data_IF_779404118193
#
_entry.id   IF_779404118193
#
_cell.length_a   1.000
_cell.length_b   1.000
_cell.length_c   1.000
_cell.angle_alpha   90.00
_cell.angle_beta   90.00
_cell.angle_gamma   90.00
#
_symmetry.space_group_name_H-M   'P 1'
#
loop_
_entity.id
_entity.type
_entity.pdbx_description
1 polymer ?
#
# COMPACT_ATOMS: atom_id res chain seq x y z
N UNK A 1 9.39 21.89 -62.84
CA UNK A 1 8.52 22.10 -61.61
C UNK A 1 8.49 20.57 -60.94
N UNK A 2 9.49 20.43 -59.99
CA UNK A 2 9.22 18.87 -59.45
C UNK A 2 7.82 19.05 -58.00
N UNK A 3 7.09 17.97 -58.19
CA UNK A 3 5.71 18.53 -57.46
C UNK A 3 6.08 17.09 -55.88
N UNK A 4 6.61 17.61 -55.35
CA UNK A 4 6.74 16.69 -54.28
C UNK A 4 5.77 16.33 -53.22
N UNK A 5 5.19 15.38 -53.55
CA UNK A 5 3.55 14.67 -52.67
C UNK A 5 3.90 14.51 -51.76
N UNK A 6 3.50 15.30 -50.29
CA UNK A 6 3.72 15.05 -48.85
C UNK A 6 2.53 14.42 -48.66
N UNK A 7 2.27 12.97 -48.43
CA UNK A 7 1.44 12.00 -47.62
C UNK A 7 1.11 12.84 -46.46
N UNK A 8 0.35 12.58 -45.96
CA UNK A 8 -0.08 12.92 -44.12
C UNK A 8 0.34 11.35 -43.89
N UNK A 9 1.10 11.62 -42.63
CA UNK A 9 1.33 10.48 -41.83
C UNK A 9 0.49 10.52 -40.59
N UNK A 10 0.20 9.11 -40.18
CA UNK A 10 -1.19 8.80 -38.98
C UNK A 10 0.06 8.92 -37.89
N UNK A 11 -0.07 9.67 -36.81
CA UNK A 11 1.17 9.29 -35.77
C UNK A 11 -0.46 8.74 -34.49
N UNK A 12 -0.35 7.17 -34.71
CA UNK A 12 -1.15 7.02 -33.62
C UNK A 12 -0.19 6.96 -32.03
N UNK A 13 -1.10 7.20 -31.43
CA UNK A 13 -0.34 7.00 -29.94
C UNK A 13 -1.26 5.75 -29.46
N UNK A 14 0.31 4.79 -28.88
CA UNK A 14 -0.12 3.75 -28.88
C UNK A 14 0.38 4.04 -26.88
N UNK A 15 -0.94 4.26 -26.17
CA UNK A 15 -0.94 4.25 -24.65
C UNK A 15 -0.68 2.68 -24.27
N UNK A 16 0.45 2.16 -23.57
CA UNK A 16 1.06 0.85 -23.03
C UNK A 16 0.07 1.48 -21.44
N UNK A 17 -1.14 0.83 -20.87
CA UNK A 17 -0.81 0.69 -19.77
C UNK A 17 -0.09 -0.13 -18.94
N UNK A 18 0.90 0.92 -18.11
CA UNK A 18 2.08 -0.40 -16.96
C UNK A 18 1.73 -0.35 -16.14
N UNK A 19 1.41 -1.30 -15.25
CA UNK A 19 0.60 -2.16 -14.32
C UNK A 19 0.94 -1.18 -12.96
N UNK A 20 -0.13 -0.12 -12.21
CA UNK A 20 0.35 0.37 -11.71
C UNK A 20 1.28 -0.31 -9.92
N UNK A 21 1.81 0.41 -9.13
CA UNK A 21 2.36 -0.07 -7.99
C UNK A 21 1.88 -0.26 -6.68
N UNK A 22 1.60 -0.69 -5.95
CA UNK A 22 0.67 -0.43 -4.81
C UNK A 22 2.06 -0.54 -3.61
N UNK A 23 2.00 0.58 -2.91
CA UNK A 23 2.99 0.30 -1.57
C UNK A 23 2.38 0.74 -0.45
N UNK A 24 2.83 -0.74 0.90
CA UNK A 24 2.04 -0.25 2.09
C UNK A 24 3.32 -0.32 2.98
N UNK A 25 2.77 0.29 4.22
CA UNK A 25 4.43 1.17 5.35
C UNK A 25 3.31 0.87 6.40
N UNK A 26 3.98 0.80 7.62
CA UNK A 26 3.02 0.79 8.74
C UNK A 26 3.98 1.86 9.60
N UNK A 27 3.30 2.91 10.32
CA UNK A 27 3.36 3.50 11.19
C UNK A 27 3.02 3.66 12.69
N UNK A 28 4.09 4.01 14.12
CA UNK A 28 5.35 4.35 14.12
C UNK A 28 5.77 2.78 14.27
N UNK A 29 5.11 1.65 14.16
CA UNK A 29 5.42 -0.23 13.80
C UNK A 29 5.85 -0.11 12.64
N UNK A 30 7.54 -0.89 12.51
CA UNK A 30 8.23 -1.38 11.93
C UNK A 30 7.59 -3.30 11.30
N UNK A 31 7.78 -3.57 10.47
CA UNK A 31 7.84 -5.02 10.03
C UNK A 31 6.66 -5.60 10.37
N UNK A 32 5.26 -4.88 10.39
CA UNK A 32 3.97 -5.13 10.36
C UNK A 32 3.57 -6.24 9.54
N UNK A 33 3.08 -7.77 9.51
CA UNK A 33 1.95 -8.22 8.74
C UNK A 33 0.99 -7.20 7.93
N UNK A 34 1.14 -7.97 6.65
CA UNK A 34 0.04 -7.35 5.60
C UNK A 34 -0.48 -8.54 5.08
N UNK A 35 -1.84 -8.21 4.49
CA UNK A 35 -2.38 -9.36 3.78
C UNK A 35 -2.60 -8.61 2.52
N UNK A 36 -2.02 -8.81 1.40
CA UNK A 36 -2.56 -8.20 -0.10
C UNK A 36 -3.32 -9.05 -0.63
N UNK A 37 -4.39 -9.08 -1.10
CA UNK A 37 -5.23 -10.35 -1.63
C UNK A 37 -5.39 -11.76 -1.12
N UNK A 38 -5.12 -11.53 0.24
CA UNK A 38 -5.23 -12.87 1.20
C UNK A 38 -3.46 -13.19 0.95
N UNK A 39 -2.66 -12.84 0.63
CA UNK A 39 -1.23 -13.27 0.71
C UNK A 39 -0.21 -12.23 1.55
N UNK A 40 0.27 -13.50 2.85
CA UNK A 40 0.50 -12.33 3.62
C UNK A 40 2.24 -11.65 3.06
N UNK A 41 2.47 -10.44 3.58
CA UNK A 41 3.68 -9.95 3.43
C UNK A 41 4.35 -9.17 4.46
N UNK A 42 4.89 -8.66 4.99
CA UNK A 42 5.50 -7.78 5.65
C UNK A 42 6.05 -6.52 5.35
N UNK A 43 5.91 -5.31 6.08
CA UNK A 43 5.92 -3.96 5.86
C UNK A 43 7.45 -3.38 6.11
N UNK A 44 7.94 -2.81 4.71
CA UNK A 44 7.37 -2.07 4.23
C UNK A 44 7.31 -3.01 3.16
N UNK A 45 6.32 -3.10 1.77
CA UNK A 45 6.29 -4.10 1.22
C UNK A 45 5.99 -2.97 -0.21
N UNK A 46 5.99 -3.72 -1.29
CA UNK A 46 5.35 -2.79 -2.85
C UNK A 46 5.00 -4.52 -3.97
N UNK A 47 3.89 -4.04 -4.36
CA UNK A 47 3.54 -4.85 -5.26
C UNK A 47 2.84 -4.40 -6.65
N UNK A 48 3.42 -5.20 -8.28
CA UNK A 48 2.28 -4.56 -9.19
C UNK A 48 1.14 -5.06 -9.28
N UNK A 49 0.52 -4.15 -9.34
CA UNK A 49 -1.12 -4.49 -9.63
C UNK A 49 -1.46 -4.34 -10.70
N UNK A 50 -2.46 -5.10 -11.40
CA UNK A 50 -3.17 -4.89 -12.69
C UNK A 50 -3.54 -3.48 -13.07
N UNK A 51 -3.98 -2.73 -13.92
CA UNK A 51 -4.82 -1.53 -13.70
C UNK A 51 -6.16 -2.13 -13.94
N UNK A 52 -7.22 -1.00 -13.02
CA UNK A 52 -8.59 -1.70 -13.08
C UNK A 52 -8.54 -2.86 -12.02
N UNK A 53 -7.63 -3.62 -11.51
CA UNK A 53 -7.78 -4.70 -10.52
C UNK A 53 -8.55 -4.12 -9.45
N UNK A 54 -9.17 -4.81 -8.62
CA UNK A 54 -9.67 -4.73 -7.23
C UNK A 54 -8.82 -5.47 -6.42
N UNK A 55 -8.28 -4.44 -5.00
CA UNK A 55 -7.40 -4.90 -4.29
C UNK A 55 -8.30 -4.76 -3.17
N UNK A 56 -7.45 -5.41 -2.00
CA UNK A 56 -7.84 -6.04 -0.42
C UNK A 56 -6.48 -6.03 -0.07
N UNK A 57 -6.92 -5.01 1.25
CA UNK A 57 -5.72 -4.39 1.64
C UNK A 57 -5.52 -4.92 3.10
N UNK A 58 -5.14 -5.70 3.87
CA UNK A 58 -5.25 -5.90 5.74
C UNK A 58 -4.43 -5.84 6.69
N UNK A 59 -4.37 -5.64 7.71
CA UNK A 59 -3.38 -5.46 9.04
C UNK A 59 -4.03 -6.16 9.92
N UNK A 60 -3.20 -5.93 11.10
CA UNK A 60 -3.59 -6.28 12.20
C UNK A 60 -4.34 -5.34 13.09
N UNK A 61 -5.27 -4.89 13.76
CA UNK A 61 -5.87 -4.09 14.34
C UNK A 61 -5.48 -3.89 15.62
N UNK A 62 -4.69 -4.67 16.20
CA UNK A 62 -3.84 -4.81 17.43
C UNK A 62 -2.55 -5.29 17.41
N UNK A 63 -1.40 -4.87 17.63
CA UNK A 63 0.25 -5.52 17.72
C UNK A 63 0.77 -5.85 18.86
N UNK A 64 1.34 -6.90 19.28
CA UNK A 64 1.57 -6.42 20.57
C UNK A 64 3.42 -7.16 20.51
N UNK A 65 4.05 -6.18 21.36
CA UNK A 65 5.44 -6.33 20.84
C UNK A 65 6.30 -5.95 22.32
N UNK A 66 7.70 -6.86 22.35
CA UNK A 66 8.57 -6.37 23.68
C UNK A 66 9.17 -5.10 22.76
N UNK A 67 9.01 -4.09 23.30
CA UNK A 67 9.76 -2.61 22.82
C UNK A 67 10.78 -2.06 23.38
N UNK A 68 11.27 -3.19 24.97
CA UNK A 68 11.62 -2.23 25.86
C UNK A 68 12.62 -3.41 26.32
N UNK A 69 13.83 -3.53 26.85
CA UNK A 69 14.88 -4.47 27.39
C UNK A 69 14.31 -4.28 28.90
N UNK A 70 13.58 -3.36 29.70
CA UNK A 70 13.45 -3.27 30.84
C UNK A 70 12.98 -4.63 32.20
N UNK A 71 11.87 -4.81 31.06
CA UNK A 71 10.77 -5.63 31.82
C UNK A 71 10.13 -6.91 30.43
N UNK A 72 10.70 -8.04 31.00
CA UNK A 72 11.06 -9.58 29.84
C UNK A 72 9.40 -9.59 29.88
N UNK A 73 8.94 -9.58 28.49
CA UNK A 73 7.97 -10.05 27.66
C UNK A 73 7.23 -8.78 27.26
N UNK A 74 5.43 -9.39 26.53
CA UNK A 74 5.63 -8.16 25.70
C UNK A 74 5.01 -6.72 27.12
N UNK A 75 5.57 -5.73 26.66
CA UNK A 75 5.35 -4.35 27.43
C UNK A 75 4.87 -3.51 25.89
N UNK A 76 4.98 -3.30 24.88
CA UNK A 76 4.33 -2.54 23.57
C UNK A 76 2.77 -2.97 22.94
N UNK A 77 2.26 -2.41 23.03
CA UNK A 77 0.84 -2.35 22.06
C UNK A 77 1.06 -1.23 20.94
N UNK A 78 0.49 -1.83 19.92
CA UNK A 78 -0.06 -0.66 18.76
C UNK A 78 -1.21 -1.24 18.69
N UNK A 79 -2.07 0.25 18.60
CA UNK A 79 -3.25 -0.08 18.08
C UNK A 79 -3.57 0.53 17.01
N UNK A 80 -4.29 -0.01 15.89
CA UNK A 80 -4.39 0.51 14.64
C UNK A 80 -5.64 1.80 14.50
N UNK A 81 -5.13 3.12 14.31
CA UNK A 81 -5.60 3.94 14.28
C UNK A 81 -6.63 4.85 13.09
N UNK A 82 -6.22 4.15 11.71
CA UNK A 82 -6.30 4.81 10.23
C UNK A 82 -5.22 4.39 9.37
N UNK A 83 -5.56 4.82 8.28
CA UNK A 83 -4.69 4.79 7.02
C UNK A 83 -4.60 6.57 6.44
N UNK A 84 -3.40 6.73 6.19
CA UNK A 84 -3.02 7.46 5.47
C UNK A 84 -2.91 7.15 3.95
N UNK A 85 -3.50 7.79 2.85
CA UNK A 85 -3.15 7.61 1.48
C UNK A 85 -4.88 7.10 1.07
N UNK A 86 -5.61 6.49 2.36
CA UNK A 86 -6.92 6.03 1.90
C UNK A 86 -8.03 6.38 3.09
N UNK A 87 -9.19 7.08 2.84
CA UNK A 87 -10.48 6.80 3.35
C UNK A 87 -10.56 5.59 3.90
N UNK A 88 -10.57 5.42 5.11
CA UNK A 88 -10.95 4.16 6.00
C UNK A 88 -10.41 4.35 7.32
N UNK A 89 -11.37 3.95 8.86
CA UNK A 89 -11.36 3.81 9.34
C UNK A 89 -11.03 2.04 10.05
N UNK A 90 -11.44 1.31 9.29
CA UNK A 90 -11.49 -0.38 8.96
C UNK A 90 -10.00 -0.54 8.76
N UNK A 91 -9.28 -1.28 9.80
CA UNK A 91 -7.82 -2.33 9.34
C UNK A 91 -8.14 -3.46 8.01
N UNK A 92 -9.23 -3.33 7.57
CA UNK A 92 -9.08 -3.46 6.11
C UNK A 92 -9.56 -2.91 5.19
N UNK A 93 -8.99 -2.30 4.00
CA UNK A 93 -9.43 -1.75 2.73
C UNK A 93 -9.71 -2.24 1.69
N UNK A 94 -10.57 -2.64 0.53
CA UNK A 94 -10.91 -2.72 -0.15
C UNK A 94 -11.25 -1.44 -1.40
N UNK A 95 -10.32 -1.72 -2.42
CA UNK A 95 -10.74 -0.48 -3.25
C UNK A 95 -10.18 -0.67 -4.72
N UNK A 96 -10.04 -0.64 -5.65
CA UNK A 96 -10.00 -0.46 -7.50
C UNK A 96 -8.37 0.73 -7.55
N UNK A 97 -7.25 -0.78 -8.08
CA UNK A 97 -6.11 -0.04 -8.43
C UNK A 97 -6.46 1.23 -9.76
N UNK A 98 -6.08 2.07 -9.87
CA UNK A 98 -5.66 3.23 -10.98
C UNK A 98 -4.87 3.80 -11.35
N UNK A 99 -3.87 4.24 -10.37
CA UNK A 99 -2.69 5.11 -10.42
C UNK A 99 -1.53 3.85 -9.02
N UNK A 100 -0.59 4.36 -9.38
CA UNK A 100 0.47 4.08 -7.88
C UNK A 100 -0.30 5.00 -6.97
N UNK A 101 -0.11 3.98 -5.67
CA UNK A 101 -1.27 3.92 -4.72
C UNK A 101 0.35 3.85 -3.30
N UNK A 102 0.16 4.65 -2.38
CA UNK A 102 1.02 4.31 -1.11
C UNK A 102 -0.17 4.45 -0.33
N UNK A 103 -0.10 3.34 0.68
CA UNK A 103 -0.66 3.26 1.96
C UNK A 103 -0.30 3.32 3.30
N UNK A 104 -0.24 3.78 4.37
CA UNK A 104 0.76 3.79 5.74
C UNK A 104 -0.60 3.42 6.98
N UNK A 105 -0.63 2.31 7.07
CA UNK A 105 -1.53 1.99 8.53
C UNK A 105 -0.51 2.50 9.57
N UNK A 106 -1.75 3.18 10.55
CA UNK A 106 -1.21 4.47 11.24
C UNK A 106 -1.54 3.64 12.62
N UNK A 107 -0.80 3.38 13.62
CA UNK A 107 -0.78 2.58 14.54
C UNK A 107 -0.47 3.72 15.74
N UNK A 108 -1.79 3.95 16.86
CA UNK A 108 -1.05 4.53 18.49
C UNK A 108 -0.76 3.63 19.16
N UNK A 109 0.50 4.00 19.75
CA UNK A 109 1.27 3.52 20.97
C UNK A 109 0.27 3.74 22.49
N UNK A 110 0.15 2.70 22.96
CA UNK A 110 -0.20 2.20 23.97
C UNK A 110 0.93 1.76 24.71
N UNK A 111 1.50 2.31 25.89
CA UNK A 111 2.39 2.00 27.25
C UNK A 111 1.69 0.83 28.19
N UNK A 112 1.94 -0.44 28.64
CA UNK A 112 1.36 -0.73 29.96
C UNK A 112 2.10 0.21 31.08
N UNK A 113 1.12 0.85 32.30
CA UNK A 113 1.62 1.63 33.12
C UNK A 113 1.57 0.98 33.98
#
# INVERSE_FOLDING_TARGET
IELTSNSPSEVVARYREIDPTLSVKAAPVEDVEVLIDGQVMETPTSVRKKFNSQTTVEVASVIEREISDFVSGIDGRFVFSGWEGADGSSSSLSFRIRENTELTAVYAVEYKV
#
